data_IF_850375213571
#
_entry.id   IF_850375213571
#
_cell.length_a   1.000
_cell.length_b   1.000
_cell.length_c   1.000
_cell.angle_alpha   90.00
_cell.angle_beta   90.00
_cell.angle_gamma   90.00
#
_symmetry.space_group_name_H-M   'P 1'
#
loop_
_entity.id
_entity.type
_entity.pdbx_description
1 polymer ?
#
# COMPACT_ATOMS: atom_id res chain seq x y z
N UNK A 1 -11.77 -51.13 38.55
CA UNK A 1 -12.92 -50.67 37.71
C UNK A 1 -12.40 -49.68 36.96
N UNK A 2 -12.93 -49.82 35.38
CA UNK A 2 -11.88 -48.52 34.38
C UNK A 2 -12.52 -47.47 34.60
N UNK A 3 -11.68 -46.34 34.63
CA UNK A 3 -12.30 -44.63 34.22
C UNK A 3 -11.56 -44.18 33.11
N UNK A 4 -12.66 -44.28 32.16
CA UNK A 4 -12.40 -44.11 30.86
C UNK A 4 -11.83 -42.50 30.47
N UNK A 5 -10.71 -42.32 30.39
CA UNK A 5 -10.34 -40.83 30.12
C UNK A 5 -10.58 -40.26 28.58
N UNK A 6 -11.80 -39.23 28.19
CA UNK A 6 -12.19 -39.17 27.07
C UNK A 6 -11.35 -38.40 26.36
N UNK A 7 -10.76 -38.91 25.60
CA UNK A 7 -10.09 -38.29 24.01
C UNK A 7 -11.00 -37.59 23.13
N UNK A 8 -10.68 -36.12 23.36
CA UNK A 8 -11.28 -34.95 22.70
C UNK A 8 -10.51 -34.81 21.53
N UNK A 9 -10.28 -35.65 20.65
CA UNK A 9 -9.98 -35.52 18.75
C UNK A 9 -10.58 -34.04 18.75
N UNK A 10 -9.75 -33.35 18.57
CA UNK A 10 -9.52 -31.78 18.12
C UNK A 10 -8.92 -31.82 16.87
N UNK A 11 -9.68 -32.21 15.72
CA UNK A 11 -9.55 -32.26 14.31
C UNK A 11 -9.69 -31.46 13.86
N UNK A 12 -9.10 -30.28 13.56
CA UNK A 12 -8.74 -29.12 12.74
C UNK A 12 -9.31 -29.79 11.01
N UNK A 13 -9.99 -29.70 10.49
CA UNK A 13 -10.14 -29.57 9.17
C UNK A 13 -9.64 -28.46 8.58
N UNK A 14 -8.36 -28.56 8.14
CA UNK A 14 -7.95 -28.07 6.94
C UNK A 14 -8.56 -28.48 6.00
N UNK A 15 -9.76 -27.67 5.03
CA UNK A 15 -10.22 -27.81 4.04
C UNK A 15 -9.16 -27.75 2.52
N UNK A 16 -8.09 -28.70 2.81
CA UNK A 16 -6.88 -28.91 1.89
C UNK A 16 -7.05 -28.53 0.41
N UNK A 17 -7.22 -27.62 -0.25
CA UNK A 17 -7.28 -27.54 -1.23
C UNK A 17 -5.90 -27.46 -2.51
N UNK A 18 -4.92 -28.32 -1.71
CA UNK A 18 -3.75 -28.34 -2.14
C UNK A 18 -3.10 -29.88 -1.65
N UNK A 19 -3.20 -30.81 -2.95
CA UNK A 19 -2.98 -32.10 -2.64
C UNK A 19 -1.10 -32.33 -2.48
N UNK A 20 -0.99 -32.48 -1.35
CA UNK A 20 0.80 -33.18 -1.67
C UNK A 20 0.82 -34.32 -0.23
N UNK A 21 1.24 -35.56 -0.66
CA UNK A 21 1.44 -36.80 0.09
C UNK A 21 0.65 -37.08 1.75
N UNK A 22 0.42 -37.69 1.30
CA UNK A 22 -0.57 -38.73 2.70
C UNK A 22 0.57 -39.32 3.51
N UNK A 23 1.39 -38.80 4.59
CA UNK A 23 1.70 -40.14 5.44
C UNK A 23 2.40 -38.84 6.82
N UNK A 24 1.59 -38.39 7.44
CA UNK A 24 2.04 -38.42 8.89
C UNK A 24 0.67 -37.92 9.54
N UNK A 25 0.53 -39.65 10.18
CA UNK A 25 -0.37 -39.68 11.10
C UNK A 25 0.47 -39.76 12.64
N UNK A 26 -0.06 -38.26 13.40
CA UNK A 26 0.42 -37.96 14.35
C UNK A 26 -0.38 -38.50 15.42
N UNK A 27 0.17 -39.58 16.37
CA UNK A 27 0.26 -40.08 17.27
C UNK A 27 0.75 -39.17 18.60
N UNK A 28 -0.38 -39.05 19.54
CA UNK A 28 0.46 -38.26 20.69
C UNK A 28 0.54 -39.10 21.92
N UNK A 29 1.80 -39.37 22.15
CA UNK A 29 2.05 -40.14 23.52
C UNK A 29 2.29 -38.68 24.56
N UNK A 30 1.72 -39.51 25.78
CA UNK A 30 1.80 -38.00 26.95
C UNK A 30 2.64 -37.63 28.12
N UNK A 31 3.60 -37.04 27.38
CA UNK A 31 5.01 -37.54 28.14
C UNK A 31 5.16 -35.56 27.63
N UNK A 32 5.53 -34.34 28.76
CA UNK A 32 5.50 -33.53 28.82
C UNK A 32 6.99 -32.68 28.25
N UNK A 33 8.10 -33.87 28.15
CA UNK A 33 8.94 -33.45 26.78
C UNK A 33 8.70 -33.78 25.28
N UNK A 34 8.03 -34.55 25.06
CA UNK A 34 7.05 -34.91 23.88
C UNK A 34 6.54 -33.48 23.27
N UNK A 35 5.60 -32.97 24.17
CA UNK A 35 4.88 -31.84 23.85
C UNK A 35 6.04 -30.57 23.75
N UNK A 36 6.90 -30.48 24.14
CA UNK A 36 7.73 -29.62 24.07
C UNK A 36 8.57 -29.54 22.77
N UNK A 37 9.51 -30.69 22.61
CA UNK A 37 9.66 -31.19 21.26
C UNK A 37 8.64 -31.22 19.99
N UNK A 38 7.52 -31.46 19.71
CA UNK A 38 6.62 -30.70 19.27
C UNK A 38 6.77 -29.60 18.87
N UNK A 39 6.47 -28.74 19.96
CA UNK A 39 6.11 -27.28 20.16
C UNK A 39 7.20 -26.83 19.33
N UNK A 40 8.51 -27.38 19.67
CA UNK A 40 10.02 -26.82 18.94
C UNK A 40 10.04 -26.68 17.68
N UNK A 41 9.49 -28.07 16.90
CA UNK A 41 9.49 -28.77 15.59
C UNK A 41 8.33 -27.26 14.71
N UNK A 42 7.29 -27.40 15.42
CA UNK A 42 5.92 -26.68 15.20
C UNK A 42 6.72 -25.26 14.77
N UNK A 43 7.71 -24.11 15.63
CA UNK A 43 8.22 -22.98 15.82
C UNK A 43 8.74 -23.15 14.46
N UNK A 44 10.43 -23.78 14.70
CA UNK A 44 11.15 -24.21 13.34
C UNK A 44 10.33 -24.01 11.97
N UNK A 45 8.99 -25.07 11.66
CA UNK A 45 7.87 -25.37 10.46
C UNK A 45 7.47 -23.82 10.32
N UNK A 46 6.93 -23.23 11.42
CA UNK A 46 6.75 -21.85 11.02
C UNK A 46 7.53 -20.69 10.64
N UNK A 47 8.31 -20.42 11.09
CA UNK A 47 9.57 -19.82 10.61
C UNK A 47 9.98 -20.18 8.68
N UNK A 48 10.69 -21.43 8.71
CA UNK A 48 11.04 -22.17 7.73
C UNK A 48 9.63 -21.64 6.19
N UNK A 49 8.72 -21.83 7.03
CA UNK A 49 7.08 -21.47 5.87
C UNK A 49 7.31 -19.91 5.38
N UNK A 50 7.65 -19.43 6.43
CA UNK A 50 7.28 -17.96 6.31
C UNK A 50 8.64 -17.31 5.06
N UNK A 51 9.61 -17.97 5.53
CA UNK A 51 10.81 -17.25 4.84
C UNK A 51 10.86 -18.12 3.22
N UNK A 52 10.14 -19.41 3.45
CA UNK A 52 10.03 -19.65 1.89
C UNK A 52 8.48 -18.90 1.12
N UNK A 53 8.29 -18.43 1.95
CA UNK A 53 6.78 -17.55 1.25
C UNK A 53 7.25 -16.13 0.57
N UNK A 54 8.56 -16.03 1.80
CA UNK A 54 9.11 -14.32 1.38
C UNK A 54 9.92 -14.45 0.31
N UNK A 55 10.68 -16.05 -0.05
CA UNK A 55 11.26 -16.04 -1.16
C UNK A 55 10.53 -16.17 -2.48
N UNK A 56 8.94 -16.96 -2.78
CA UNK A 56 8.63 -17.18 -3.14
C UNK A 56 8.04 -15.60 -3.97
N UNK A 57 7.81 -14.75 -3.21
CA UNK A 57 7.67 -13.98 -3.16
C UNK A 57 8.64 -12.75 -3.94
N UNK A 58 9.62 -12.88 -3.84
CA UNK A 58 10.80 -12.10 -4.25
C UNK A 58 11.39 -12.71 -5.90
N UNK A 59 10.72 -13.57 -5.92
CA UNK A 59 11.07 -14.37 -6.86
C UNK A 59 9.61 -14.03 -8.27
N UNK A 60 8.85 -13.88 -7.29
CA UNK A 60 7.40 -13.54 -8.43
C UNK A 60 8.07 -12.37 -8.48
N UNK A 61 8.47 -10.97 -7.91
CA UNK A 61 8.80 -9.77 -8.34
C UNK A 61 9.45 -10.02 -9.19
N UNK A 62 10.32 -10.75 -9.69
CA UNK A 62 11.46 -10.67 -10.26
C UNK A 62 10.92 -10.93 -11.84
N UNK A 63 9.91 -12.15 -11.96
CA UNK A 63 9.20 -12.58 -12.81
C UNK A 63 8.52 -11.29 -13.51
N UNK A 64 7.53 -10.78 -12.62
CA UNK A 64 6.95 -9.25 -12.87
C UNK A 64 7.27 -8.12 -13.29
N UNK A 65 8.86 -7.99 -13.02
CA UNK A 65 9.66 -7.10 -13.40
C UNK A 65 10.33 -7.31 -15.20
N UNK A 66 10.22 -8.29 -15.10
CA UNK A 66 11.16 -9.09 -16.27
C UNK A 66 9.79 -9.18 -17.71
N UNK A 67 8.81 -9.53 -17.20
CA UNK A 67 7.31 -9.78 -18.16
C UNK A 67 6.81 -8.25 -18.42
N UNK A 68 7.24 -7.38 -17.69
CA UNK A 68 6.86 -5.90 -17.78
C UNK A 68 7.85 -5.10 -18.74
N UNK A 69 8.91 -5.25 -18.53
CA UNK A 69 10.06 -4.65 -18.97
C UNK A 69 10.37 -4.95 -20.66
N UNK A 70 9.94 -6.63 -20.62
CA UNK A 70 10.02 -6.93 -22.38
C UNK A 70 8.44 -6.65 -22.77
N UNK A 71 7.41 -6.31 -21.65
CA UNK A 71 6.47 -6.06 -22.51
C UNK A 71 5.38 -7.59 -23.18
N UNK A 72 5.78 -8.81 -22.17
CA UNK A 72 5.84 -10.29 -22.40
C UNK A 72 4.57 -10.42 -22.13
N UNK A 73 3.82 -9.72 -21.40
CA UNK A 73 2.36 -9.56 -21.37
C UNK A 73 1.39 -9.60 -22.53
N UNK A 74 1.87 -8.77 -23.84
CA UNK A 74 1.28 -8.60 -24.90
C UNK A 74 1.41 -10.17 -25.79
N UNK A 75 2.02 -10.89 -25.70
CA UNK A 75 1.84 -12.18 -26.07
C UNK A 75 0.80 -12.93 -26.08
N UNK A 76 -0.01 -12.89 -24.74
CA UNK A 76 -1.07 -13.44 -24.05
C UNK A 76 -2.35 -12.29 -25.12
N UNK A 77 -1.90 -11.39 -25.61
CA UNK A 77 -2.87 -10.25 -25.92
C UNK A 77 -3.77 -9.25 -24.90
N UNK A 78 -2.75 -8.85 -24.11
CA UNK A 78 -3.04 -8.11 -22.74
C UNK A 78 -3.44 -6.85 -23.60
N UNK A 79 -3.68 -5.82 -23.47
CA UNK A 79 -3.70 -4.36 -23.82
C UNK A 79 -2.19 -3.73 -22.63
N UNK A 80 -2.33 -3.80 -21.21
CA UNK A 80 -1.41 -3.43 -20.17
C UNK A 80 -0.89 -4.61 -19.38
N UNK A 81 0.00 -3.93 -18.58
CA UNK A 81 0.23 -4.93 -17.36
C UNK A 81 -0.63 -5.28 -15.93
N UNK A 82 -1.31 -4.13 -16.52
CA UNK A 82 -2.18 -3.97 -15.13
C UNK A 82 -3.49 -5.29 -15.42
N UNK A 83 -4.09 -5.26 -16.57
CA UNK A 83 -4.61 -6.86 -17.66
C UNK A 83 -4.27 -7.62 -17.09
N UNK A 84 -2.75 -7.53 -17.36
CA UNK A 84 -1.80 -9.00 -17.32
C UNK A 84 -2.20 -9.26 -15.59
N UNK A 85 -1.85 -8.42 -14.69
CA UNK A 85 -2.12 -8.84 -13.43
C UNK A 85 -3.19 -9.62 -12.66
N UNK A 86 -4.27 -8.95 -12.70
CA UNK A 86 -5.21 -9.51 -12.78
C UNK A 86 -5.27 -10.57 -12.50
N UNK A 87 -5.16 -11.64 -13.76
CA UNK A 87 -5.54 -12.83 -13.61
C UNK A 87 -4.73 -13.84 -12.93
N UNK A 88 -4.35 -13.29 -12.17
CA UNK A 88 -3.05 -13.79 -11.23
C UNK A 88 -3.60 -13.84 -9.52
N UNK A 89 -4.28 -12.76 -9.49
CA UNK A 89 -4.60 -12.07 -8.30
C UNK A 89 -4.25 -11.10 -7.69
N UNK A 90 -3.38 -10.71 -8.26
CA UNK A 90 -2.74 -9.50 -8.23
C UNK A 90 -2.93 -7.86 -8.11
N UNK A 91 -3.24 -7.25 -6.64
CA UNK A 91 -3.89 -6.23 -6.65
C UNK A 91 -2.93 -5.03 -7.75
N UNK A 92 -3.56 -4.12 -8.17
CA UNK A 92 -2.66 -3.14 -9.24
C UNK A 92 -1.73 -2.34 -8.48
N UNK A 93 -2.08 -2.56 -7.11
CA UNK A 93 -0.61 -1.66 -6.00
C UNK A 93 -0.04 -2.18 -5.72
N UNK A 94 -0.53 -3.36 -5.45
CA UNK A 94 0.43 -4.52 -4.92
C UNK A 94 2.00 -4.72 -6.02
N UNK A 95 1.44 -4.71 -7.45
CA UNK A 95 2.22 -4.94 -8.85
C UNK A 95 2.93 -4.14 -8.79
N UNK A 96 2.99 -2.82 -9.24
CA UNK A 96 3.51 -1.67 -8.56
C UNK A 96 4.49 -1.56 -7.50
N UNK A 97 4.20 -1.83 -6.22
CA UNK A 97 5.29 -2.04 -5.24
C UNK A 97 6.24 -3.20 -5.54
N UNK A 98 5.51 -4.28 -5.80
CA UNK A 98 6.85 -5.59 -6.18
C UNK A 98 7.39 -5.18 -7.54
N UNK A 99 7.29 -4.41 -8.27
CA UNK A 99 8.35 -3.79 -9.50
C UNK A 99 9.32 -2.76 -8.68
N UNK A 100 8.84 -1.83 -7.63
CA UNK A 100 9.54 -0.92 -7.28
C UNK A 100 10.68 -1.75 -6.77
N UNK A 101 10.42 -3.15 -5.53
CA UNK A 101 11.27 -3.59 -4.94
C UNK A 101 12.28 -3.90 -5.62
N UNK A 102 11.56 -5.00 -6.77
CA UNK A 102 12.67 -5.64 -8.02
C UNK A 102 13.51 -4.80 -8.74
N UNK A 103 13.35 -3.22 -8.73
CA UNK A 103 13.83 -2.79 -9.31
C UNK A 103 15.42 -2.21 -8.43
N UNK A 104 14.84 -1.98 -7.03
CA UNK A 104 15.52 -1.59 -6.36
C UNK A 104 16.52 -2.86 -5.83
N UNK A 105 16.11 -4.04 -6.17
CA UNK A 105 17.11 -5.13 -5.79
C UNK A 105 18.07 -5.08 -6.88
N UNK A 106 17.66 -4.94 -8.72
CA UNK A 106 18.66 -4.64 -9.48
C UNK A 106 19.83 -4.02 -9.67
N UNK A 107 19.24 -2.23 -9.11
CA UNK A 107 19.79 -1.16 -8.80
C UNK A 107 20.99 -1.24 -7.20
N UNK A 108 20.81 -2.18 -6.66
CA UNK A 108 21.33 -3.12 -5.28
C UNK A 108 21.02 -1.74 -3.99
N UNK A 109 20.25 -1.67 -3.99
CA UNK A 109 19.66 -0.29 -2.79
C UNK A 109 19.35 -1.35 -1.71
N UNK A 110 18.52 -2.40 -2.42
CA UNK A 110 17.91 -3.61 -1.00
C UNK A 110 18.87 -4.53 -1.69
N UNK A 111 19.13 -5.44 -0.52
CA UNK A 111 19.56 -6.94 -0.86
C UNK A 111 18.45 -7.93 -0.28
N UNK A 112 18.49 -9.04 -0.93
CA UNK A 112 17.66 -9.73 -0.89
C UNK A 112 17.75 -10.35 0.63
N UNK A 113 18.64 -10.57 1.10
CA UNK A 113 18.61 -11.19 2.58
C UNK A 113 18.04 -10.13 3.75
N UNK A 114 17.67 -8.49 3.17
CA UNK A 114 17.31 -7.97 3.98
C UNK A 114 15.71 -7.96 4.07
N UNK A 115 15.22 -8.37 2.79
CA UNK A 115 13.34 -8.37 2.79
C UNK A 115 13.52 -9.81 3.13
N UNK A 116 14.21 -10.92 3.42
CA UNK A 116 13.95 -12.51 3.95
C UNK A 116 14.19 -11.78 5.35
N UNK A 117 14.50 -11.28 6.12
CA UNK A 117 14.63 -11.12 7.25
C UNK A 117 13.40 -10.13 7.77
N UNK A 118 13.45 -8.84 6.90
CA UNK A 118 12.37 -7.70 7.78
C UNK A 118 10.69 -8.04 7.06
N UNK A 119 11.01 -9.05 5.50
CA UNK A 119 9.96 -8.50 5.22
C UNK A 119 9.73 -7.53 3.98
N UNK A 120 8.51 -8.13 2.63
CA UNK A 120 8.41 -7.17 1.96
C UNK A 120 7.69 -5.79 2.52
N UNK A 121 6.96 -5.49 3.46
CA UNK A 121 6.54 -4.36 3.64
C UNK A 121 7.31 -3.52 4.50
N UNK A 122 8.18 -4.44 4.75
CA UNK A 122 9.55 -3.13 5.78
C UNK A 122 10.32 -2.75 4.88
N UNK A 123 10.76 -3.61 3.75
CA UNK A 123 11.18 -3.12 2.35
C UNK A 123 10.92 -1.77 1.61
N UNK A 124 9.33 -2.02 1.73
CA UNK A 124 8.73 -0.67 0.77
C UNK A 124 8.21 0.37 1.84
N UNK A 125 8.42 0.48 3.04
CA UNK A 125 8.70 1.48 3.86
C UNK A 125 9.98 2.22 3.71
N UNK A 126 11.27 1.37 3.90
CA UNK A 126 12.29 1.46 3.72
C UNK A 126 13.05 1.82 2.19
N UNK A 127 12.36 2.02 1.23
CA UNK A 127 12.43 2.40 0.02
C UNK A 127 11.82 3.79 0.11
N UNK A 128 10.32 4.00 0.57
CA UNK A 128 9.76 4.89 0.53
C UNK A 128 10.69 6.32 1.78
N UNK A 129 11.27 5.86 2.21
CA UNK A 129 11.92 6.79 2.88
C UNK A 129 13.58 7.16 3.14
N UNK A 130 13.69 6.37 1.73
CA UNK A 130 15.13 6.55 0.78
C UNK A 130 14.77 7.55 0.42
N UNK A 131 13.68 7.11 -0.58
CA UNK A 131 13.30 7.80 -2.00
C UNK A 131 12.66 9.29 -1.55
N UNK A 132 12.36 9.39 -0.40
CA UNK A 132 11.37 10.62 0.59
C UNK A 132 12.80 11.69 0.63
N UNK A 133 13.66 11.29 0.08
CA UNK A 133 14.81 12.77 0.15
C UNK A 133 14.83 13.40 -0.89
N UNK A 134 14.65 12.36 -1.72
CA UNK A 134 14.48 12.90 -3.63
C UNK A 134 13.00 13.48 -4.09
N UNK A 135 11.76 12.57 -3.36
CA UNK A 135 10.66 12.78 -4.03
C UNK A 135 10.08 14.12 -3.35
N UNK A 136 10.34 15.10 -4.76
CA UNK A 136 10.07 16.58 -4.17
C UNK A 136 8.34 16.20 -3.62
N UNK A 137 8.17 16.93 -2.51
CA UNK A 137 7.21 16.59 -1.82
C UNK A 137 6.47 17.58 -2.85
N UNK A 138 4.77 17.01 -3.31
CA UNK A 138 4.36 17.83 -3.89
C UNK A 138 4.11 18.81 -3.94
N UNK A 139 4.57 19.96 -4.92
CA UNK A 139 3.98 21.26 -5.29
C UNK A 139 2.91 21.70 -5.32
N UNK A 140 2.34 20.59 -3.70
CA UNK A 140 1.18 21.72 -3.38
C UNK A 140 1.70 22.73 -2.85
N UNK A 141 0.78 23.62 -3.48
CA UNK A 141 0.92 25.21 -3.31
C UNK A 141 1.35 25.89 -1.97
N UNK A 142 2.57 26.03 -1.74
CA UNK A 142 2.89 26.61 -0.33
C UNK A 142 1.91 27.37 -0.05
N UNK A 143 1.28 27.86 -0.37
CA UNK A 143 -0.41 28.35 0.14
C UNK A 143 -1.41 27.62 -0.35
N UNK A 144 -2.28 27.44 0.32
CA UNK A 144 -3.53 26.72 0.44
C UNK A 144 -4.64 27.62 0.09
N UNK A 145 -5.03 27.34 -1.27
CA UNK A 145 -6.35 27.68 -1.69
C UNK A 145 -7.93 28.17 -1.28
N UNK A 146 -7.72 29.39 -1.33
CA UNK A 146 -9.11 30.15 -0.51
C UNK A 146 -10.20 29.47 -1.15
N UNK A 147 -11.37 29.51 -0.07
CA UNK A 147 -12.63 28.94 -0.43
C UNK A 147 -13.22 29.74 -0.27
N UNK A 148 -14.55 30.32 -1.25
CA UNK A 148 -15.61 31.29 -0.91
C UNK A 148 -16.84 30.32 -1.38
N UNK A 149 -17.61 30.91 -0.57
CA UNK A 149 -19.13 30.75 -0.68
C UNK A 149 -19.90 31.77 -1.34
N UNK A 150 -20.04 31.78 -2.58
CA UNK A 150 -20.69 32.96 -3.10
C UNK A 150 -22.34 33.03 -2.93
N UNK A 151 -22.68 34.02 -2.66
CA UNK A 151 -24.56 34.15 -2.42
C UNK A 151 -25.49 33.63 -4.16
N UNK A 152 -24.79 34.06 -4.81
CA UNK A 152 -25.47 34.12 -5.65
C UNK A 152 -24.46 33.38 -7.09
N UNK A 153 -25.56 32.57 -7.72
CA UNK A 153 -25.30 31.78 -9.02
C UNK A 153 -24.35 31.78 -10.06
N UNK A 154 -25.00 33.26 -10.48
CA UNK A 154 -24.01 34.67 -11.22
C UNK A 154 -23.07 34.82 -10.97
N UNK A 155 -22.54 35.10 -10.29
CA UNK A 155 -21.33 35.28 -9.31
C UNK A 155 -20.64 34.26 -9.12
N UNK A 156 -20.72 33.00 -8.51
CA UNK A 156 -20.18 31.59 -8.51
C UNK A 156 -19.63 31.54 -10.34
N UNK A 157 -20.68 31.63 -11.26
CA UNK A 157 -19.99 30.76 -12.68
C UNK A 157 -18.96 31.78 -13.16
N UNK A 158 -19.56 33.65 -13.38
CA UNK A 158 -18.52 34.29 -13.35
C UNK A 158 -16.80 34.14 -12.89
N UNK A 159 -16.86 34.05 -11.47
CA UNK A 159 -15.48 33.85 -10.69
C UNK A 159 -14.71 32.25 -10.93
N UNK A 160 -15.53 31.73 -10.82
CA UNK A 160 -15.07 30.13 -11.45
C UNK A 160 -15.00 30.17 -12.92
N UNK A 161 -15.07 30.43 -13.87
CA UNK A 161 -14.71 30.98 -14.95
C UNK A 161 -13.52 31.55 -15.27
N UNK A 162 -13.06 32.40 -14.38
CA UNK A 162 -12.19 33.52 -14.55
C UNK A 162 -11.19 33.38 -13.18
N UNK A 163 -11.10 32.36 -12.75
CA UNK A 163 -10.38 31.87 -11.72
C UNK A 163 -8.81 32.84 -11.43
N UNK A 164 -8.11 32.65 -12.27
CA UNK A 164 -6.95 32.86 -12.52
C UNK A 164 -6.94 34.98 -12.65
N UNK A 165 -8.10 35.39 -12.90
CA UNK A 165 -7.98 37.09 -13.29
C UNK A 165 -8.96 37.60 -11.20
N UNK A 166 -9.80 36.31 -11.28
CA UNK A 166 -10.24 36.56 -9.71
C UNK A 166 -8.79 36.54 -8.43
N UNK A 167 -7.69 35.84 -8.56
CA UNK A 167 -6.85 36.02 -8.30
C UNK A 167 -5.85 37.38 -8.08
N UNK A 168 -5.66 37.26 -9.44
CA UNK A 168 -4.77 38.39 -9.38
C UNK A 168 -5.77 39.64 -8.70
N UNK A 169 -6.65 40.05 -9.47
CA UNK A 169 -7.54 41.07 -8.61
C UNK A 169 -7.85 41.12 -7.39
N UNK A 170 -7.83 39.80 -6.42
CA UNK A 170 -7.82 39.98 -5.20
C UNK A 170 -6.29 40.79 -4.79
N UNK A 171 -5.69 40.34 -5.33
CA UNK A 171 -4.09 40.93 -5.02
C UNK A 171 -3.98 42.05 -5.21
N UNK A 172 -4.45 42.44 -5.95
CA UNK A 172 -4.36 44.01 -6.78
C UNK A 172 -4.95 44.93 -5.44
N UNK A 173 -6.36 44.32 -5.46
CA UNK A 173 -7.02 45.09 -4.63
C UNK A 173 -6.25 45.25 -2.96
N UNK A 174 -5.55 44.37 -2.52
CA UNK A 174 -4.68 44.23 -1.21
C UNK A 174 -3.83 45.09 -1.44
N UNK A 175 -2.49 45.17 -2.68
CA UNK A 175 -1.69 45.86 -2.56
C UNK A 175 -1.65 47.58 -2.61
N UNK A 176 -3.04 47.49 -3.41
CA UNK A 176 -3.13 48.88 -4.29
C UNK A 176 -4.37 49.68 -3.59
N UNK A 177 -5.38 48.96 -3.12
CA UNK A 177 -6.49 49.34 -2.83
C UNK A 177 -7.28 49.43 -1.51
N UNK A 178 -6.18 49.52 -0.21
CA UNK A 178 -6.69 48.97 0.58
C UNK A 178 -7.74 49.84 1.34
N UNK A 179 -7.85 51.48 1.19
CA UNK A 179 -8.56 52.04 1.49
C UNK A 179 -10.10 51.68 1.32
N UNK A 180 -10.08 50.97 -0.11
CA UNK A 180 -11.81 50.29 -0.76
C UNK A 180 -12.28 49.45 -0.33
N UNK A 181 -10.90 48.60 0.17
CA UNK A 181 -10.82 47.27 1.22
C UNK A 181 -11.59 47.85 2.41
N UNK A 182 -11.16 48.98 3.26
CA UNK A 182 -11.61 49.07 4.22
C UNK A 182 -13.40 49.30 4.62
N UNK A 183 -13.24 50.44 3.55
CA UNK A 183 -14.93 50.95 3.46
C UNK A 183 -15.66 49.86 3.19
N UNK A 184 -15.50 48.67 2.36
CA UNK A 184 -16.16 47.61 2.41
C UNK A 184 -15.80 46.79 3.23
N UNK A 185 -15.16 46.36 4.22
CA UNK A 185 -15.32 46.20 5.32
C UNK A 185 -15.86 46.43 6.47
N UNK A 186 -15.97 48.13 6.70
CA UNK A 186 -17.15 48.31 7.53
C UNK A 186 -18.55 48.58 7.29
N UNK A 187 -18.81 48.06 5.72
CA UNK A 187 -19.99 48.19 5.38
C UNK A 187 -20.27 46.43 5.21
N UNK A 188 -19.72 46.14 5.38
CA UNK A 188 -19.89 44.30 5.63
C UNK A 188 -20.15 43.98 7.27
N UNK A 189 -19.57 45.32 8.01
CA UNK A 189 -19.81 44.67 9.29
C UNK A 189 -21.19 45.42 10.14
N UNK A 190 -21.33 46.72 9.43
CA UNK A 190 -22.80 47.23 9.47
C UNK A 190 -23.83 46.40 9.15
N UNK A 191 -23.93 45.99 8.00
CA UNK A 191 -24.69 44.80 7.29
C UNK A 191 -25.17 43.32 8.20
N UNK A 192 -24.46 43.00 9.07
CA UNK A 192 -24.27 41.80 9.97
C UNK A 192 -25.59 42.45 11.30
N UNK A 193 -25.59 43.21 11.64
CA UNK A 193 -26.09 44.05 12.87
C UNK A 193 -27.77 43.67 12.22
#
# INVERSE_FOLDING_TARGET
>A
MVMGSKVKNMMIKIKDRIMEDKNQGIVVSDSGYEIMERYKYLKERLVFNFQKEIHNKIENMKILKEIKDNQYYKLDNYKNFEEFTKNYRIAKSQAYDYLRIANALEEKIVEENYIVQNGVQDALIFLRNKEGTKVKKSNRNIIKPLRFQLKTEQAYIYYKAKAKFTSFLLERLFENEKELLDKYETEYGISKK
#
